data_IF_890005002256
#
_entry.id   IF_890005002256
#
_cell.length_a   1.000
_cell.length_b   1.000
_cell.length_c   1.000
_cell.angle_alpha   90.00
_cell.angle_beta   90.00
_cell.angle_gamma   90.00
#
_symmetry.space_group_name_H-M   'P 1'
#
loop_
_entity.id
_entity.type
_entity.pdbx_description
1 polymer ?
#
# COMPACT_ATOMS: atom_id res chain seq x y z
N UNK A 1 -5.51 2.54 34.24
CA UNK A 1 -4.12 3.18 34.56
C UNK A 1 -2.75 2.03 35.00
N UNK A 2 -1.99 1.97 34.16
CA UNK A 2 -1.19 3.05 33.52
C UNK A 2 0.38 2.14 32.53
N UNK A 3 0.18 2.82 31.63
CA UNK A 3 1.01 2.82 30.13
C UNK A 3 2.51 2.78 31.19
N UNK A 4 3.84 2.62 30.88
CA UNK A 4 5.01 2.87 30.36
C UNK A 4 5.70 2.78 29.27
N UNK A 5 6.13 4.28 29.26
CA UNK A 5 6.84 4.63 27.78
C UNK A 5 8.20 4.55 27.63
N UNK A 6 8.17 4.65 26.01
CA UNK A 6 9.76 4.61 25.81
C UNK A 6 11.33 4.87 25.65
N UNK A 7 12.13 4.40 25.42
CA UNK A 7 13.52 4.80 25.11
C UNK A 7 14.06 4.66 25.94
N UNK A 8 15.24 3.71 25.12
CA UNK A 8 16.78 4.14 25.19
C UNK A 8 17.46 3.08 24.35
N UNK A 9 18.86 3.76 23.36
CA UNK A 9 19.28 3.43 22.82
C UNK A 9 20.77 4.15 22.61
N UNK A 10 21.49 4.20 22.42
CA UNK A 10 22.23 3.01 21.35
C UNK A 10 23.69 2.50 21.40
N UNK A 11 23.96 1.52 20.59
CA UNK A 11 25.52 1.77 19.55
C UNK A 11 25.49 0.28 18.42
N UNK A 12 25.75 0.74 17.07
CA UNK A 12 26.74 0.32 16.38
C UNK A 12 26.52 -1.21 16.00
N UNK A 13 26.21 -1.50 15.14
CA UNK A 13 26.62 -2.26 14.11
C UNK A 13 25.58 -3.03 12.81
N UNK A 14 26.36 -2.81 11.61
CA UNK A 14 25.19 -3.13 10.58
C UNK A 14 24.33 -3.85 10.32
N UNK A 15 23.59 -3.77 9.38
CA UNK A 15 22.54 -4.83 8.45
C UNK A 15 21.46 -5.28 9.48
N UNK A 16 20.48 -5.80 9.01
CA UNK A 16 18.90 -5.96 9.28
C UNK A 16 18.16 -5.22 10.47
N UNK A 17 17.27 -3.92 9.89
CA UNK A 17 16.36 -3.54 10.41
C UNK A 17 15.32 -3.11 8.94
N UNK A 18 14.84 -4.43 8.39
CA UNK A 18 13.54 -4.40 7.55
C UNK A 18 12.20 -5.64 8.21
N UNK A 19 12.60 -5.84 9.04
CA UNK A 19 11.25 -6.58 10.01
C UNK A 19 11.05 -6.40 11.24
N UNK A 20 9.42 -6.40 11.10
CA UNK A 20 8.78 -6.40 12.41
C UNK A 20 7.74 -5.26 12.69
N UNK A 21 7.28 -4.36 11.76
CA UNK A 21 5.38 -4.04 11.90
C UNK A 21 4.99 -4.30 10.85
N UNK A 22 4.95 -5.51 10.36
CA UNK A 22 4.20 -6.13 9.31
C UNK A 22 4.03 -7.44 10.23
N UNK A 23 3.11 -7.17 10.69
CA UNK A 23 1.90 -8.74 11.32
C UNK A 23 1.48 -7.96 12.48
N UNK A 24 -0.13 -7.73 12.17
CA UNK A 24 -1.33 -8.56 12.82
C UNK A 24 -2.23 -9.44 11.78
N UNK A 25 -1.40 -10.25 11.47
CA UNK A 25 -2.66 -10.77 9.83
C UNK A 25 -3.75 -11.69 11.05
N UNK A 26 -4.13 -11.82 12.22
CA UNK A 26 -5.41 -11.93 13.16
C UNK A 26 -6.53 -10.91 13.11
N UNK A 27 -5.77 -9.46 13.05
CA UNK A 27 -7.23 -8.27 12.98
C UNK A 27 -8.01 -8.71 11.15
N UNK A 28 -6.96 -9.29 10.58
CA UNK A 28 -7.58 -9.15 8.82
C UNK A 28 -8.90 -10.09 8.36
N UNK A 29 -9.04 -11.22 9.86
CA UNK A 29 -10.02 -12.12 9.26
C UNK A 29 -10.82 -11.71 9.12
N UNK A 30 -11.66 -10.18 9.75
CA UNK A 30 -12.81 -9.55 10.12
C UNK A 30 -13.46 -8.89 9.40
N UNK A 31 -12.49 -7.83 8.71
CA UNK A 31 -12.96 -7.37 8.02
C UNK A 31 -13.37 -7.08 6.32
N UNK A 32 -12.14 -8.20 5.84
CA UNK A 32 -12.89 -8.99 4.32
C UNK A 32 -14.07 -9.79 4.69
N UNK A 33 -15.20 -8.71 4.69
CA UNK A 33 -16.49 -10.13 4.22
C UNK A 33 -16.04 -10.25 3.64
N UNK A 34 -16.24 -11.61 3.26
CA UNK A 34 -16.09 -12.45 1.92
C UNK A 34 -17.42 -12.96 0.80
N UNK A 35 -18.69 -12.07 1.94
CA UNK A 35 -20.23 -11.85 1.07
C UNK A 35 -20.10 -10.13 0.41
N UNK A 36 -18.94 -9.39 0.80
CA UNK A 36 -19.56 -8.22 -0.29
C UNK A 36 -19.64 -8.62 -0.92
N UNK A 37 -20.98 -7.45 -1.82
CA UNK A 37 -21.46 -8.16 -3.32
C UNK A 37 -21.10 -6.74 -4.41
N UNK A 38 -19.70 -6.39 -3.96
CA UNK A 38 -19.04 -5.18 -4.36
C UNK A 38 -18.05 -5.28 -5.70
N UNK A 39 -17.28 -4.85 -6.44
CA UNK A 39 -16.31 -5.87 -7.53
C UNK A 39 -15.09 -5.66 -6.70
N UNK A 40 -15.06 -5.32 -5.33
CA UNK A 40 -13.59 -5.29 -4.56
C UNK A 40 -12.56 -6.09 -4.50
N UNK A 41 -13.69 -7.52 -5.10
CA UNK A 41 -12.20 -8.61 -5.23
C UNK A 41 -12.10 -9.23 -6.79
N UNK A 42 -12.88 -8.74 -7.86
CA UNK A 42 -11.99 -8.61 -8.97
C UNK A 42 -11.11 -7.99 -8.96
N UNK A 43 -11.40 -6.25 -8.08
CA UNK A 43 -10.21 -5.36 -8.71
C UNK A 43 -8.73 -6.02 -7.53
N UNK A 44 -9.62 -6.60 -6.30
CA UNK A 44 -7.80 -6.99 -5.23
C UNK A 44 -7.18 -8.05 -6.17
N UNK A 45 -7.53 -8.95 -7.06
CA UNK A 45 -7.28 -9.84 -7.80
C UNK A 45 -6.56 -9.07 -8.93
N UNK A 46 -7.11 -8.21 -9.58
CA UNK A 46 -6.68 -8.03 -10.77
C UNK A 46 -5.05 -7.47 -9.98
N UNK A 47 -5.27 -6.53 -9.09
CA UNK A 47 -4.28 -6.16 -8.85
C UNK A 47 -3.03 -6.89 -7.83
N UNK A 48 -3.62 -7.53 -7.45
CA UNK A 48 -2.90 -9.18 -6.66
C UNK A 48 -1.92 -9.27 -7.72
N UNK A 49 -2.46 -10.16 -9.21
CA UNK A 49 -2.12 -10.27 -10.51
C UNK A 49 -0.96 -9.42 -10.95
N UNK A 50 -1.09 -7.99 -11.14
CA UNK A 50 -0.09 -6.71 -11.41
C UNK A 50 1.00 -6.97 -10.58
N UNK A 51 0.83 -6.95 -9.22
CA UNK A 51 2.19 -6.77 -8.53
C UNK A 51 2.74 -7.81 -8.41
N UNK A 52 2.24 -9.36 -8.29
CA UNK A 52 2.94 -10.50 -8.64
C UNK A 52 3.65 -10.75 -9.50
N UNK A 53 3.31 -10.42 -11.07
CA UNK A 53 4.05 -9.82 -12.49
C UNK A 53 5.00 -8.93 -12.10
N UNK A 54 5.42 -8.02 -11.09
CA UNK A 54 6.17 -6.88 -10.91
C UNK A 54 7.06 -7.65 -9.67
N UNK A 55 7.03 -8.33 -9.24
CA UNK A 55 7.43 -8.52 -7.89
C UNK A 55 8.78 -9.39 -8.42
N UNK A 56 9.67 -8.48 -7.87
CA UNK A 56 11.05 -8.63 -7.31
C UNK A 56 11.87 -10.22 -6.94
N UNK A 57 11.18 -10.58 -6.03
CA UNK A 57 11.20 -11.92 -5.37
C UNK A 57 10.31 -12.57 -5.00
N UNK A 58 10.51 -13.98 -4.67
CA UNK A 58 9.02 -14.90 -4.55
C UNK A 58 8.06 -14.10 -2.94
N UNK A 59 9.27 -13.93 -2.10
CA UNK A 59 8.42 -13.17 -0.92
C UNK A 59 7.44 -11.57 -1.90
N UNK A 60 8.08 -11.14 -2.23
CA UNK A 60 7.13 -9.93 -2.98
C UNK A 60 5.91 -10.41 -3.69
N UNK A 61 6.03 -11.51 -4.10
CA UNK A 61 5.04 -11.87 -5.38
C UNK A 61 4.22 -12.89 -4.78
N UNK A 62 4.41 -13.38 -3.95
CA UNK A 62 3.26 -14.07 -2.72
C UNK A 62 2.66 -13.75 -1.67
N UNK A 63 4.23 -12.80 -0.95
CA UNK A 63 3.66 -12.27 0.63
C UNK A 63 2.89 -10.74 0.25
N UNK A 64 3.92 -9.67 -0.19
CA UNK A 64 3.48 -8.97 -0.77
C UNK A 64 2.40 -8.14 -1.38
N UNK A 65 2.72 -8.79 -2.70
CA UNK A 65 1.33 -8.48 -3.32
C UNK A 65 -0.06 -9.14 -2.83
N UNK A 66 -0.08 -10.22 -2.67
CA UNK A 66 -1.67 -10.34 -1.89
C UNK A 66 -1.70 -9.18 -0.27
N UNK A 67 -1.17 -8.35 -0.08
CA UNK A 67 -1.39 -7.87 1.18
C UNK A 67 -1.44 -6.72 0.26
N UNK A 68 -0.23 -6.38 -0.16
CA UNK A 68 -0.81 -5.15 -1.12
C UNK A 68 -2.47 -4.82 -1.70
N UNK A 69 -2.54 -5.45 -2.00
CA UNK A 69 -4.03 -5.78 -3.13
C UNK A 69 -5.23 -5.62 -1.92
N UNK A 70 -5.18 -6.40 -0.83
CA UNK A 70 -5.86 -6.23 -0.03
C UNK A 70 -5.91 -5.04 0.94
N UNK A 71 -5.19 -4.45 1.19
CA UNK A 71 -4.83 -3.36 2.05
C UNK A 71 -4.90 -1.83 1.04
N UNK A 72 -5.05 -1.56 -0.06
CA UNK A 72 -5.19 -0.90 -0.99
C UNK A 72 -7.02 -0.57 -1.06
N UNK A 73 -7.43 -1.55 -0.49
CA UNK A 73 -9.20 -1.35 -0.81
C UNK A 73 -9.32 -0.83 0.60
N UNK A 74 -9.02 -0.78 1.50
CA UNK A 74 -9.15 -0.26 2.63
C UNK A 74 -9.58 2.08 2.58
N UNK A 75 -9.91 2.68 3.16
CA UNK A 75 -10.22 3.73 2.94
C UNK A 75 -9.02 4.84 3.00
N UNK A 76 -7.86 4.62 4.29
CA UNK A 76 -6.91 5.00 3.64
C UNK A 76 -5.70 5.38 2.98
N UNK A 77 -4.87 6.30 3.21
CA UNK A 77 -3.62 5.87 2.59
C UNK A 77 -2.85 4.51 2.60
N UNK A 78 -2.42 3.93 1.82
CA UNK A 78 -2.28 2.61 1.48
C UNK A 78 -1.06 2.48 2.36
N UNK A 79 0.00 3.47 2.87
CA UNK A 79 1.01 3.20 4.15
C UNK A 79 0.50 3.09 5.00
N UNK A 80 -0.53 3.65 5.64
CA UNK A 80 -1.08 4.35 6.68
C UNK A 80 -2.12 2.68 6.81
N UNK A 81 -2.31 1.99 6.02
CA UNK A 81 -3.20 0.92 6.32
C UNK A 81 -1.86 -0.50 6.08
N UNK A 82 -1.08 -0.36 5.43
CA UNK A 82 -0.01 -0.63 5.65
C UNK A 82 0.99 -0.83 7.34
N UNK A 83 0.65 0.31 7.67
CA UNK A 83 1.13 0.46 9.38
C UNK A 83 2.40 0.87 9.21
N UNK A 84 2.68 1.71 7.69
CA UNK A 84 4.03 2.41 7.69
C UNK A 84 3.79 3.59 8.00
N UNK A 85 5.16 4.72 8.47
CA UNK A 85 4.99 6.03 9.63
C UNK A 85 5.09 6.57 8.04
N UNK A 86 5.42 6.82 6.52
CA UNK A 86 5.11 8.02 6.13
C UNK A 86 5.35 7.04 4.58
N UNK A 87 5.06 8.20 3.64
CA UNK A 87 5.02 8.07 2.13
C UNK A 87 6.05 7.51 1.74
N UNK A 88 7.57 8.02 2.59
CA UNK A 88 8.94 7.68 2.45
C UNK A 88 9.09 6.57 2.54
N UNK A 89 8.57 5.55 3.22
CA UNK A 89 8.76 4.46 3.41
C UNK A 89 8.20 3.39 2.54
N UNK A 90 6.78 3.89 2.23
CA UNK A 90 5.98 3.38 1.10
C UNK A 90 6.94 3.52 -0.36
N UNK A 91 7.59 4.63 -0.34
CA UNK A 91 8.35 4.45 -1.65
C UNK A 91 9.41 3.45 -1.58
N UNK A 92 10.07 3.46 -0.50
CA UNK A 92 11.40 2.72 -0.16
C UNK A 92 10.80 0.99 -0.54
N UNK A 93 9.82 0.75 0.09
CA UNK A 93 9.38 -0.58 -0.11
C UNK A 93 9.04 -0.93 -1.34
N UNK A 94 8.14 -0.33 -2.46
CA UNK A 94 8.04 -0.34 -3.74
C UNK A 94 9.33 -0.42 -4.69
N UNK A 95 10.44 0.40 -3.87
CA UNK A 95 11.81 0.38 -4.62
C UNK A 95 12.44 -0.90 -4.46
N UNK A 96 12.24 -1.21 -3.25
CA UNK A 96 12.69 -2.71 -3.24
C UNK A 96 12.45 -3.78 -3.33
N UNK A 97 10.56 -3.71 -3.45
CA UNK A 97 10.43 -4.97 -3.74
C UNK A 97 9.45 -5.16 -5.40
N UNK A 98 9.21 -3.77 -5.96
CA UNK A 98 8.74 -3.55 -7.10
C UNK A 98 9.36 -2.93 -8.07
N UNK A 99 10.66 -2.76 -8.20
CA UNK A 99 11.59 -2.05 -8.95
C UNK A 99 11.38 -1.54 -10.26
N UNK A 100 10.25 -2.22 -11.07
CA UNK A 100 9.82 -2.10 -12.23
C UNK A 100 9.07 -1.02 -12.37
N UNK A 101 7.70 -0.94 -11.26
CA UNK A 101 6.67 -0.07 -11.12
C UNK A 101 6.99 1.17 -10.25
N UNK A 102 8.48 0.77 -9.53
CA UNK A 102 8.68 2.24 -8.82
C UNK A 102 9.19 3.03 -10.01
N UNK A 103 10.42 2.18 -11.07
CA UNK A 103 10.89 3.45 -11.83
C UNK A 103 10.17 3.64 -13.00
N UNK A 104 8.92 3.72 -12.85
CA UNK A 104 7.63 3.99 -14.15
C UNK A 104 6.58 4.95 -13.62
N UNK A 105 6.93 5.04 -11.81
CA UNK A 105 5.69 5.53 -11.18
C UNK A 105 6.34 7.24 -11.59
N UNK A 106 5.03 8.30 -11.56
CA UNK A 106 5.33 9.84 -11.26
C UNK A 106 5.92 10.23 -9.62
N UNK A 107 6.44 10.68 -9.16
CA UNK A 107 7.14 11.27 -8.07
C UNK A 107 5.72 11.75 -7.39
N UNK A 108 4.93 13.01 -7.49
CA UNK A 108 3.80 13.51 -7.63
C UNK A 108 2.58 12.62 -6.80
N UNK A 109 2.57 11.33 -7.96
CA UNK A 109 1.56 10.57 -7.57
C UNK A 109 1.49 9.81 -6.28
N UNK A 110 0.15 9.01 -5.85
CA UNK A 110 0.50 8.40 -4.88
C UNK A 110 0.33 6.79 -5.17
N UNK A 111 0.69 5.91 -4.24
CA UNK A 111 1.16 4.31 -5.02
C UNK A 111 -0.28 3.87 -5.08
N UNK A 112 -1.10 4.61 -4.48
CA UNK A 112 -2.84 3.67 -4.72
C UNK A 112 -3.71 4.42 -5.90
N UNK A 113 -3.15 5.61 -5.84
CA UNK A 113 -3.62 5.99 -7.67
C UNK A 113 -2.71 5.57 -8.38
N UNK A 114 -1.54 5.54 -8.62
CA UNK A 114 -0.91 4.99 -9.88
C UNK A 114 -1.62 3.60 -10.18
N UNK A 115 -1.42 2.69 -9.38
CA UNK A 115 -1.54 0.99 -9.10
C UNK A 115 -3.17 0.88 -9.93
N UNK A 116 -4.12 1.72 -9.47
CA UNK A 116 -5.43 1.79 -10.02
C UNK A 116 -5.06 2.33 -11.36
N UNK A 117 -4.75 3.23 -12.17
CA UNK A 117 -4.36 4.09 -13.12
C UNK A 117 -3.87 2.61 -13.89
N UNK A 118 -2.86 1.73 -13.48
CA UNK A 118 -2.62 0.98 -14.19
C UNK A 118 -3.67 -0.12 -14.77
N UNK A 119 -4.79 -0.45 -14.39
CA UNK A 119 -5.49 -1.26 -13.79
C UNK A 119 -6.78 -0.88 -14.63
N UNK A 120 -6.99 0.56 -14.85
CA UNK A 120 -7.92 1.17 -15.77
C UNK A 120 -8.73 1.47 -14.79
N UNK A 121 -9.27 1.50 -13.48
CA UNK A 121 -10.16 1.84 -12.49
C UNK A 121 -9.91 2.86 -11.64
N UNK A 122 -10.55 2.82 -10.94
CA UNK A 122 -11.04 3.67 -9.89
C UNK A 122 -10.39 3.26 -8.34
N UNK A 123 -9.56 3.50 -7.61
CA UNK A 123 -9.53 3.35 -6.28
C UNK A 123 -10.93 2.88 -5.98
N UNK A 124 -11.07 1.85 -5.06
CA UNK A 124 -12.08 2.52 -3.88
C UNK A 124 -11.76 3.44 -2.55
N UNK A 125 -12.74 4.43 -1.88
CA UNK A 125 -12.65 5.31 -1.66
C UNK A 125 -11.53 6.45 -2.19
N UNK A 126 -11.71 6.77 -3.39
CA UNK A 126 -11.44 8.02 -4.30
C UNK A 126 -12.44 8.90 -3.75
N UNK A 127 -13.73 8.24 -3.90
CA UNK A 127 -14.96 9.35 -3.83
C UNK A 127 -15.09 10.09 -2.56
N UNK A 128 -14.82 9.81 -1.75
CA UNK A 128 -14.51 10.39 -0.12
C UNK A 128 -12.86 10.49 0.49
N UNK A 129 -11.97 10.55 -0.48
CA UNK A 129 -10.84 11.04 0.07
C UNK A 129 -10.90 12.74 0.28
N UNK A 130 -10.33 12.89 1.25
CA UNK A 130 -9.80 14.73 1.55
C UNK A 130 -9.11 14.94 0.44
N UNK A 131 -8.20 14.00 0.09
CA UNK A 131 -7.15 14.99 -1.44
C UNK A 131 -7.85 13.98 -2.52
N UNK A 132 -8.91 14.59 -2.67
CA UNK A 132 -9.78 14.07 -3.92
C UNK A 132 -8.77 15.22 -5.11
N UNK A 133 -9.16 15.87 -4.25
CA UNK A 133 -8.90 17.57 -5.64
C UNK A 133 -7.83 17.37 -5.69
N UNK A 134 -6.22 16.84 -5.00
CA UNK A 134 -4.92 16.70 -5.51
C UNK A 134 -5.06 15.54 -6.58
N UNK A 135 -5.90 14.43 -6.56
CA UNK A 135 -5.91 13.63 -7.62
C UNK A 135 -6.76 13.74 -8.85
N UNK A 136 -7.40 14.81 -8.88
CA UNK A 136 -8.63 14.85 -9.64
C UNK A 136 -8.30 16.02 -10.35
N UNK A 137 -7.55 17.01 -10.31
CA UNK A 137 -7.37 18.24 -10.52
C UNK A 137 -7.57 18.71 -11.61
N UNK A 138 -8.79 19.27 -12.39
CA UNK A 138 -8.72 19.40 -13.85
C UNK A 138 -7.81 20.40 -14.32
N UNK A 139 -6.84 20.71 -15.04
CA UNK A 139 -6.36 21.94 -15.15
C UNK A 139 -6.91 22.21 -16.38
N UNK A 140 -7.73 23.33 -15.99
CA UNK A 140 -8.19 24.71 -16.67
C UNK A 140 -7.17 25.09 -17.55
N UNK A 141 -6.68 24.48 -18.66
CA UNK A 141 -5.68 25.74 -19.20
C UNK A 141 -6.87 27.01 -19.34
N UNK A 142 -6.38 27.92 -18.80
CA UNK A 142 -6.78 29.47 -19.40
C UNK A 142 -5.62 30.02 -20.26
#
# INVERSE_FOLDING_TARGET
MLFPACCSRPSRQNTCLFSCRIVDSRIWRHTVNTSSPYPYREMEEALRQLLAEHGSNDYARHELAPLIAAKSLLMNHLYEDLGLASRKEMNALMQEHFPALAARKPENIRWKKYLYDLLGKTAPACGMCQDFDECFDCQIVQ
#
